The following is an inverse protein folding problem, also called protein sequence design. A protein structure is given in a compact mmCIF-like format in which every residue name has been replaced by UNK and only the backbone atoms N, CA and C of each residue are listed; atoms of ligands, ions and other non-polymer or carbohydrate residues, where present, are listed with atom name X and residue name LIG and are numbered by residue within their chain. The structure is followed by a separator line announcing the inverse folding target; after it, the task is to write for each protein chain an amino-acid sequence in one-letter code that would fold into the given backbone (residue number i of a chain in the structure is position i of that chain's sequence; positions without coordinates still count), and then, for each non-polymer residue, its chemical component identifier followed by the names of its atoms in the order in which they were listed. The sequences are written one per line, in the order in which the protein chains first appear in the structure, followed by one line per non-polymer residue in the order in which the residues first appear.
data_IF_146718002441
#
_entry.id   IF_146718002441
#
_cell.length_a   1.000
_cell.length_b   1.000
_cell.length_c   1.000
_cell.angle_alpha   90.00
_cell.angle_beta   90.00
_cell.angle_gamma   90.00
#
_symmetry.space_group_name_H-M   'P 1'
#
loop_
_entity.id
_entity.type
_entity.pdbx_description
1 polymer ?
#
# COMPACT_ATOMS: atom_id res chain seq x y z
N UNK A 1 -7.24 30.39 -19.35
CA UNK A 1 -5.80 29.85 -19.76
C UNK A 1 -5.12 30.01 -18.85
N UNK A 2 -4.94 29.27 -17.83
CA UNK A 2 -3.85 28.97 -16.60
C UNK A 2 -4.42 27.90 -15.76
N UNK A 3 -3.59 26.33 -16.03
CA UNK A 3 -3.72 25.54 -15.28
C UNK A 3 -2.30 25.75 -14.10
N UNK A 4 -2.85 25.91 -12.95
CA UNK A 4 -2.17 25.53 -11.87
C UNK A 4 -1.20 24.25 -11.69
N UNK A 5 0.07 24.36 -11.88
CA UNK A 5 1.18 23.56 -11.74
C UNK A 5 1.16 23.71 -10.50
N UNK A 6 0.35 22.61 -9.34
CA UNK A 6 0.42 22.77 -8.07
C UNK A 6 1.60 21.55 -7.28
N UNK A 7 3.20 22.25 -7.35
CA UNK A 7 4.24 21.71 -6.18
C UNK A 7 3.83 20.84 -5.57
N UNK A 8 4.01 19.79 -5.71
CA UNK A 8 4.50 18.41 -4.61
C UNK A 8 5.69 18.34 -4.12
N UNK A 9 5.51 19.81 -3.20
CA UNK A 9 6.63 19.30 -2.11
C UNK A 9 6.12 19.07 -0.49
N UNK A 10 6.98 18.26 -0.58
CA UNK A 10 6.10 16.81 1.02
C UNK A 10 6.65 17.68 2.06
N UNK A 11 6.23 18.22 2.82
CA UNK A 11 6.08 18.56 4.76
C UNK A 11 6.21 17.22 5.09
N UNK A 12 7.12 16.82 5.77
CA UNK A 12 7.61 15.68 6.60
C UNK A 12 6.90 16.06 8.18
N UNK A 13 5.35 16.16 7.87
CA UNK A 13 4.73 16.50 9.49
C UNK A 13 4.07 15.28 9.44
N UNK A 14 4.87 14.85 11.42
CA UNK A 14 4.31 14.26 12.04
C UNK A 14 2.63 13.40 12.14
N UNK A 15 2.69 12.75 11.82
CA UNK A 15 1.13 12.12 11.98
C UNK A 15 0.44 11.65 10.34
N UNK A 16 1.06 11.50 9.58
CA UNK A 16 0.45 11.53 8.12
C UNK A 16 1.28 9.25 7.62
N UNK A 17 0.31 8.69 7.93
CA UNK A 17 0.87 7.22 8.18
C UNK A 17 0.58 7.03 6.18
N UNK A 18 1.65 6.38 5.63
CA UNK A 18 1.64 6.14 4.30
C UNK A 18 1.13 4.50 3.98
N UNK A 19 -0.27 4.36 3.46
CA UNK A 19 -0.23 3.30 3.43
C UNK A 19 -0.34 2.87 2.44
N UNK A 20 -0.36 1.08 2.00
CA UNK A 20 0.49 0.51 0.62
C UNK A 20 -1.42 0.07 0.50
N UNK A 21 -1.54 0.41 -0.87
CA UNK A 21 -2.62 -0.65 -1.63
C UNK A 21 -2.12 -1.59 -2.32
N UNK A 22 -2.54 -2.73 -2.14
CA UNK A 22 -2.12 -3.81 -2.84
C UNK A 22 -3.64 -4.04 -3.94
N UNK A 23 -3.21 -3.91 -5.12
CA UNK A 23 -4.76 -4.05 -6.28
C UNK A 23 -3.93 -5.30 -7.50
N UNK A 24 -5.04 -6.05 -8.00
CA UNK A 24 -4.74 -7.53 -8.46
C UNK A 24 -4.79 -9.17 -7.78
N UNK A 25 -5.28 -8.82 -6.49
CA UNK A 25 -5.83 -9.97 -5.78
C UNK A 25 -7.35 -10.22 -6.02
N UNK A 26 -8.02 -10.63 -6.24
CA UNK A 26 -9.54 -11.43 -6.47
C UNK A 26 -10.02 -11.30 -5.16
N UNK A 27 -11.22 -11.09 -5.21
CA UNK A 27 -11.79 -10.66 -4.39
C UNK A 27 -12.15 -12.25 -3.61
N UNK A 28 -11.93 -13.16 -4.50
CA UNK A 28 -12.37 -14.77 -3.69
C UNK A 28 -11.03 -15.09 -3.13
N UNK A 29 -10.29 -14.56 -3.46
CA UNK A 29 -8.82 -15.18 -3.43
C UNK A 29 -8.03 -15.17 -1.74
N UNK A 30 -8.35 -16.39 -1.11
CA UNK A 30 -7.90 -16.05 0.35
C UNK A 30 -6.40 -16.30 0.26
N UNK A 31 -5.95 -17.51 -0.63
CA UNK A 31 -5.07 -17.61 -0.72
C UNK A 31 -3.64 -17.04 -1.22
N UNK A 32 -4.45 -15.78 -1.79
CA UNK A 32 -3.67 -14.39 -2.42
C UNK A 32 -3.80 -13.10 -1.52
N UNK A 33 -5.08 -13.63 -0.52
CA UNK A 33 -4.98 -12.79 0.46
C UNK A 33 -3.92 -13.23 1.78
N UNK A 34 -3.39 -14.14 1.98
CA UNK A 34 -2.60 -14.96 2.99
C UNK A 34 -1.24 -15.03 2.60
N UNK A 35 -0.92 -14.79 1.62
CA UNK A 35 -0.01 -14.56 0.72
C UNK A 35 0.58 -13.32 0.86
N UNK A 36 -0.43 -11.98 0.61
CA UNK A 36 0.06 -10.43 0.67
C UNK A 36 0.62 -10.23 1.84
N UNK A 37 -0.56 -10.64 3.20
CA UNK A 37 -0.04 -10.47 4.55
C UNK A 37 1.40 -11.46 4.91
N UNK A 38 1.69 -12.53 4.44
CA UNK A 38 2.96 -12.97 4.58
C UNK A 38 4.10 -12.24 4.03
N UNK A 39 4.07 -11.92 2.62
CA UNK A 39 4.30 -10.95 2.16
C UNK A 39 4.95 -10.02 2.35
N UNK A 40 4.16 -9.27 3.34
CA UNK A 40 4.22 -7.60 3.74
C UNK A 40 4.52 -8.07 5.22
N UNK A 41 4.11 -9.01 5.91
CA UNK A 41 4.73 -9.79 7.33
C UNK A 41 6.64 -9.53 6.90
N UNK A 42 6.84 -9.86 5.90
CA UNK A 42 8.20 -10.38 5.58
C UNK A 42 8.70 -9.04 5.33
N UNK A 43 8.55 -7.54 5.26
CA UNK A 43 9.27 -6.51 5.61
C UNK A 43 9.08 -6.07 6.23
N UNK A 44 8.38 -5.82 7.36
CA UNK A 44 7.98 -5.69 9.34
C UNK A 44 6.46 -5.49 9.27
N UNK A 45 6.15 -5.55 10.77
CA UNK A 45 5.26 -6.13 11.47
C UNK A 45 4.23 -4.77 10.57
N UNK A 46 3.36 -5.35 10.39
CA UNK A 46 2.01 -4.71 9.95
C UNK A 46 1.25 -4.45 10.97
N UNK A 47 0.82 -3.66 10.90
CA UNK A 47 -0.21 -2.68 12.66
C UNK A 47 -1.62 -3.45 11.38
N UNK A 48 -1.94 -2.53 10.74
CA UNK A 48 -3.87 -3.03 10.26
C UNK A 48 -3.44 -3.35 8.77
N UNK A 49 -4.38 -4.51 8.49
CA UNK A 49 -4.84 -5.09 6.74
C UNK A 49 -6.75 -4.73 6.86
N UNK A 50 -6.44 -3.97 6.09
CA UNK A 50 -8.17 -3.56 5.28
C UNK A 50 -8.49 -4.01 4.05
N UNK A 51 -9.30 -4.60 4.01
CA UNK A 51 -9.53 -5.14 2.39
C UNK A 51 -10.68 -3.96 2.55
N UNK A 52 -10.23 -3.55 0.83
CA UNK A 52 -11.21 -2.52 0.20
C UNK A 52 -12.61 -2.90 -0.45
N UNK A 53 -13.31 -2.74 -0.82
CA UNK A 53 -14.72 -3.19 -1.21
C UNK A 53 -14.58 -3.37 -2.92
N UNK A 54 -13.39 -2.61 -3.38
CA UNK A 54 -13.06 -2.74 -5.38
C UNK A 54 -11.92 -3.62 -5.16
N UNK A 55 -12.08 -4.54 -4.38
CA UNK A 55 -10.80 -5.75 -4.42
C UNK A 55 -9.17 -5.14 -3.99
N UNK A 56 -8.61 -3.94 -3.58
CA UNK A 56 -7.86 -3.70 -3.27
C UNK A 56 -7.60 -4.32 -1.70
N UNK A 57 -6.44 -4.88 -0.88
CA UNK A 57 -6.11 -4.48 0.22
C UNK A 57 -5.46 -3.28 0.88
N UNK A 58 -5.56 -2.66 1.47
CA UNK A 58 -4.77 -1.56 2.36
C UNK A 58 -4.25 -2.15 3.13
N UNK A 59 -2.62 -2.06 3.76
CA UNK A 59 -1.81 -2.43 4.40
C UNK A 59 -1.01 -1.20 5.04
N UNK A 60 -0.91 -0.88 6.53
CA UNK A 60 -0.73 -0.15 7.37
C UNK A 60 0.37 -0.60 8.00
N UNK A 61 1.89 -0.36 7.83
CA UNK A 61 2.52 -1.09 8.76
C UNK A 61 3.12 -0.01 10.07
N UNK A 62 3.55 -0.49 11.21
CA UNK A 62 3.55 -0.21 12.53
C UNK A 62 4.89 0.75 12.86
N UNK A 63 6.04 0.21 11.79
CA UNK A 63 6.93 1.50 11.21
C UNK A 63 6.71 2.33 9.94
N UNK A 64 6.84 3.32 10.31
CA UNK A 64 6.57 4.23 8.68
C UNK A 64 7.88 3.96 7.70
N UNK A 65 9.13 3.75 8.60
CA UNK A 65 10.12 3.74 7.52
C UNK A 65 9.89 2.59 6.81
N UNK A 66 9.24 1.42 7.10
CA UNK A 66 9.12 0.17 5.99
C UNK A 66 8.25 0.50 5.35
N UNK A 67 7.25 1.01 5.77
CA UNK A 67 5.93 1.80 4.89
C UNK A 67 6.24 2.89 3.67
N UNK A 68 7.16 3.68 3.96
CA UNK A 68 8.00 4.53 3.28
C UNK A 68 9.20 3.28 2.12
N UNK A 69 9.52 2.71 2.66
CA UNK A 69 10.69 1.95 1.94
C UNK A 69 9.25 1.12 0.63
N UNK A 70 8.95 0.42 1.05
CA UNK A 70 7.63 -0.33 0.59
C UNK A 70 7.04 0.49 -0.76
N UNK A 71 6.21 1.58 -0.16
CA UNK A 71 5.59 2.33 -1.31
C UNK A 71 6.41 3.24 -2.35
N UNK A 72 7.71 2.98 -1.91
CA UNK A 72 9.12 3.47 -2.71
C UNK A 72 9.29 2.67 -4.33
N UNK A 73 8.71 1.03 -3.95
CA UNK A 73 8.85 0.17 -4.93
C UNK A 73 7.79 0.23 -5.75
N UNK A 74 6.94 1.23 -6.13
CA UNK A 74 6.13 1.12 -7.26
C UNK A 74 5.92 0.04 -8.34
N UNK A 75 5.65 -0.87 -8.05
CA UNK A 75 5.97 -2.10 -9.10
C UNK A 75 4.65 -3.01 -8.92
N UNK A 76 4.97 -3.55 -9.79
CA UNK A 76 4.52 -5.68 -10.36
C UNK A 76 4.84 -6.13 -9.68
N UNK A 77 4.54 -6.72 -8.33
CA UNK A 77 5.42 -7.63 -8.34
C UNK A 77 4.51 -9.34 -8.04
N UNK A 78 5.37 -9.96 -9.10
CA UNK A 78 4.57 -11.29 -9.12
C UNK A 78 4.35 -12.46 -7.51
N UNK A 79 3.48 -12.21 -6.50
CA UNK A 79 3.32 -13.62 -5.59
C UNK A 79 3.09 -14.57 -5.50
N UNK A 80 3.78 -15.75 -5.46
CA UNK A 80 3.52 -17.37 -5.37
C UNK A 80 2.27 -17.15 -4.66
N UNK A 81 1.51 -17.70 -5.09
CA UNK A 81 -0.18 -18.08 -4.50
C UNK A 81 -1.13 -16.88 -4.73
N UNK A 82 -0.47 -15.41 -5.39
CA UNK A 82 -1.45 -14.64 -5.23
C UNK A 82 -1.61 -14.29 -6.45
N UNK A 83 -0.58 -14.24 -7.38
CA UNK A 83 -0.64 -13.69 -8.56
C UNK A 83 0.16 -12.45 -8.69
N UNK A 84 0.17 -11.91 -10.12
CA UNK A 84 0.66 -10.67 -10.33
C UNK A 84 -0.22 -9.45 -9.49
N UNK A 85 0.35 -9.07 -8.83
CA UNK A 85 -0.34 -7.72 -8.07
C UNK A 85 0.21 -6.71 -7.91
N UNK A 86 0.24 -5.46 -7.80
CA UNK A 86 0.21 -4.21 -8.41
C UNK A 86 -0.04 -3.28 -7.20
N UNK A 87 1.41 -2.89 -6.54
CA UNK A 87 1.43 -2.03 -5.36
C UNK A 87 1.55 -0.63 -6.02
N UNK A 88 0.48 -0.05 -4.95
CA UNK A 88 0.08 1.51 -5.27
C UNK A 88 0.26 2.16 -3.11
N UNK A 89 0.43 3.41 -3.34
CA UNK A 89 0.67 3.89 -2.12
C UNK A 89 -0.67 5.19 -2.14
N UNK A 90 -1.36 5.48 -0.98
CA UNK A 90 -1.75 6.48 -0.67
C UNK A 90 -1.56 7.17 0.88
N UNK A 91 -1.25 8.18 0.41
CA UNK A 91 -1.00 9.33 1.74
C UNK A 91 -2.24 9.48 2.61
N UNK A 92 -2.52 9.04 3.20
CA UNK A 92 -3.78 9.42 4.30
C UNK A 92 -3.93 11.18 4.45
N UNK A 93 -4.22 12.06 3.81
CA UNK A 93 -4.46 13.34 3.64
C UNK A 93 -5.98 13.73 4.57
N UNK A 94 -5.49 14.22 5.47
CA UNK A 94 -6.34 14.53 6.55
C UNK A 94 -7.09 16.35 5.88
N UNK A 95 -8.45 15.81 5.36
CA UNK A 95 -9.02 17.29 4.58
C UNK A 95 -9.35 18.20 6.15
#
# INVERSE_FOLDING_TARGET
KKRKRMSWASRPGKGKGRRLIVSGIAADDVRGEQAVKKWCEGFGEVSKVGRRPNGAMEIRWKKAEVAETVCRLQAQVNIKGAGSVVLSWLEEKKR
#
